data_IF_808783597024
#
_entry.id   IF_808783597024
#
_cell.length_a   1.000
_cell.length_b   1.000
_cell.length_c   1.000
_cell.angle_alpha   90.00
_cell.angle_beta   90.00
_cell.angle_gamma   90.00
#
_symmetry.space_group_name_H-M   'P 1'
#
loop_
_entity.id
_entity.type
_entity.pdbx_description
1 polymer ?
#
# COMPACT_ATOMS: atom_id res chain seq x y z
N UNK A 1 -3.94 -17.47 2.99
CA UNK A 1 -2.80 -16.50 2.92
C UNK A 1 -1.45 -17.07 2.05
N UNK A 2 -1.00 -16.55 0.88
CA UNK A 2 -0.07 -17.01 0.91
C UNK A 2 1.33 -15.73 0.81
N UNK A 3 2.09 -16.35 1.47
CA UNK A 3 2.84 -15.11 2.11
C UNK A 3 4.34 -15.05 0.78
N UNK A 4 4.76 -14.27 0.44
CA UNK A 4 5.38 -13.57 -1.03
C UNK A 4 6.48 -13.55 -0.38
N UNK A 5 7.12 -12.57 0.92
CA UNK A 5 8.14 -12.35 1.59
C UNK A 5 8.13 -11.90 2.64
N UNK A 6 8.92 -12.18 3.70
CA UNK A 6 9.07 -11.98 5.36
C UNK A 6 9.63 -10.42 5.24
N UNK A 7 10.54 -9.78 4.74
CA UNK A 7 11.65 -9.19 4.66
C UNK A 7 11.59 -8.61 3.45
N UNK A 8 11.50 -7.09 3.00
CA UNK A 8 11.52 -6.14 2.12
C UNK A 8 12.81 -6.39 1.47
N UNK A 9 13.36 -6.41 2.37
CA UNK A 9 15.20 -6.06 2.31
C UNK A 9 15.94 -7.51 1.52
N UNK A 10 15.30 -8.48 2.04
CA UNK A 10 15.33 -9.73 1.37
C UNK A 10 15.47 -10.06 -0.17
N UNK A 11 14.00 -9.18 -0.73
CA UNK A 11 13.83 -9.18 -2.14
C UNK A 11 14.26 -7.75 -2.97
N UNK A 12 14.30 -6.53 -1.92
CA UNK A 12 14.99 -5.17 -2.71
C UNK A 12 15.97 -4.77 -1.38
N UNK A 13 16.87 -5.29 -1.43
CA UNK A 13 18.09 -4.68 -0.68
C UNK A 13 18.52 -3.54 -0.66
N UNK A 14 18.76 -2.62 0.30
CA UNK A 14 18.97 -1.59 0.84
C UNK A 14 20.45 -0.90 0.09
N UNK A 15 20.67 -0.11 -0.47
CA UNK A 15 21.73 0.39 -0.96
C UNK A 15 22.10 2.31 -0.41
N UNK A 16 23.26 2.26 -0.02
CA UNK A 16 24.02 3.80 0.33
C UNK A 16 23.20 4.50 1.90
N UNK A 17 22.20 3.49 2.52
CA UNK A 17 22.16 3.32 3.84
C UNK A 17 20.75 4.65 4.33
N UNK A 18 19.98 4.47 3.68
CA UNK A 18 18.10 5.59 3.14
C UNK A 18 17.64 4.90 4.05
N UNK A 19 16.64 5.15 4.53
CA UNK A 19 15.22 4.34 5.27
C UNK A 19 14.88 3.59 4.38
N UNK A 20 14.41 3.59 3.29
CA UNK A 20 13.74 3.11 2.45
C UNK A 20 14.62 2.46 1.11
N UNK A 21 14.21 1.57 0.03
CA UNK A 21 14.72 1.65 -1.07
C UNK A 21 14.15 2.44 -2.32
N UNK A 22 14.51 3.43 -3.43
CA UNK A 22 14.04 3.96 -4.02
C UNK A 22 12.84 4.72 -3.74
N UNK A 23 13.22 5.51 -2.73
CA UNK A 23 12.63 6.63 -2.13
C UNK A 23 12.87 7.95 -1.85
N UNK A 24 14.29 7.73 -1.23
CA UNK A 24 14.95 8.94 -1.82
C UNK A 24 16.28 9.42 -2.53
N UNK A 25 15.88 10.16 -3.40
CA UNK A 25 16.63 10.58 -4.87
C UNK A 25 18.55 11.01 -4.18
N UNK A 26 18.74 10.80 -2.60
CA UNK A 26 20.11 10.96 -2.47
C UNK A 26 21.09 9.71 -2.26
N UNK A 27 20.32 8.78 -2.81
CA UNK A 27 20.93 7.13 -2.60
C UNK A 27 20.56 6.56 -4.04
N UNK A 28 21.66 5.55 -4.48
CA UNK A 28 21.39 4.82 -5.40
C UNK A 28 20.22 4.42 -5.60
N UNK A 29 20.19 3.84 -7.38
CA UNK A 29 18.78 3.18 -7.77
C UNK A 29 19.01 1.64 -7.40
N UNK A 30 18.08 1.18 -7.05
CA UNK A 30 18.03 -0.60 -6.48
C UNK A 30 17.26 -0.99 -7.92
N UNK A 31 17.59 -1.59 -8.71
CA UNK A 31 16.72 -2.42 -9.48
C UNK A 31 15.51 -3.42 -9.40
N UNK A 32 14.26 -3.07 -9.17
CA UNK A 32 13.37 -4.02 -8.66
C UNK A 32 13.43 -5.52 -9.27
N UNK A 33 13.37 -6.30 -8.56
CA UNK A 33 12.97 -8.30 -9.03
C UNK A 33 11.98 -8.29 -9.70
N UNK A 34 11.69 -9.54 -10.19
CA UNK A 34 10.03 -10.21 -10.05
C UNK A 34 10.13 -11.16 -9.11
N UNK A 35 9.05 -11.71 -8.49
CA UNK A 35 8.64 -12.42 -7.90
C UNK A 35 7.82 -13.45 -8.67
N UNK A 36 8.01 -14.68 -8.65
CA UNK A 36 6.87 -15.75 -8.67
C UNK A 36 6.71 -16.50 -8.20
N UNK A 37 5.49 -16.61 -7.68
CA UNK A 37 4.74 -18.01 -6.94
C UNK A 37 3.92 -19.07 -8.19
N UNK A 38 4.52 -20.12 -7.84
CA UNK A 38 3.96 -21.11 -8.37
C UNK A 38 3.31 -22.08 -7.78
N UNK A 39 1.58 -21.90 -7.13
CA UNK A 39 0.31 -22.83 -6.77
C UNK A 39 0.22 -23.95 -7.23
N UNK A 40 0.85 -25.38 -7.00
CA UNK A 40 0.61 -25.91 -7.41
C UNK A 40 -0.81 -27.07 -6.29
N UNK A 41 -1.74 -27.36 -6.30
CA UNK A 41 -2.85 -27.72 -6.39
C UNK A 41 -2.67 -29.53 -6.20
N UNK A 42 -3.05 -30.15 -5.02
CA UNK A 42 -3.22 -31.41 -5.07
C UNK A 42 -4.23 -32.03 -5.56
N UNK A 43 -5.28 -31.40 -5.24
CA UNK A 43 -6.91 -31.61 -6.07
C UNK A 43 -6.92 -30.05 -6.58
N UNK A 44 -7.84 -30.24 -7.87
CA UNK A 44 -8.55 -29.24 -8.50
C UNK A 44 -8.98 -28.53 -7.80
N UNK A 45 -9.08 -26.74 -7.68
CA UNK A 45 -9.88 -26.56 -6.85
C UNK A 45 -10.76 -25.48 -7.69
N UNK A 46 -12.14 -25.56 -7.79
CA UNK A 46 -12.73 -24.16 -8.52
C UNK A 46 -12.03 -22.73 -8.32
N UNK A 47 -12.15 -21.86 -9.37
CA UNK A 47 -11.74 -20.46 -8.93
C UNK A 47 -12.46 -19.74 -8.02
N UNK A 48 -14.07 -20.34 -8.28
CA UNK A 48 -15.14 -19.31 -7.28
C UNK A 48 -14.32 -19.73 -5.62
N UNK A 49 -13.75 -20.52 -5.52
CA UNK A 49 -13.42 -21.42 -4.28
C UNK A 49 -12.13 -20.66 -3.87
N UNK A 50 -11.34 -20.33 -4.72
CA UNK A 50 -9.78 -19.97 -4.42
C UNK A 50 -9.79 -18.71 -4.35
N UNK A 51 -11.06 -17.87 -4.89
CA UNK A 51 -10.82 -16.53 -4.85
C UNK A 51 -11.07 -15.79 -6.29
N UNK A 52 -11.39 -14.73 -6.47
CA UNK A 52 -10.99 -14.31 -7.91
C UNK A 52 -10.68 -12.77 -7.99
N UNK A 53 -9.81 -12.15 -8.20
CA UNK A 53 -9.14 -10.58 -8.39
C UNK A 53 -10.07 -9.88 -8.05
N UNK A 54 -10.10 -8.64 -7.41
CA UNK A 54 -8.73 -8.28 -6.80
C UNK A 54 -8.94 -8.78 -5.90
N UNK A 55 -7.96 -9.59 -5.44
CA UNK A 55 -6.94 -10.07 -4.08
C UNK A 55 -7.21 -8.89 -2.63
N UNK A 56 -7.14 -9.28 -1.54
CA UNK A 56 -6.53 -8.74 -0.65
C UNK A 56 -4.97 -8.64 -0.26
N UNK A 57 -4.14 -8.29 -0.58
CA UNK A 57 -2.88 -7.66 -0.49
C UNK A 57 -2.41 -7.55 0.96
N UNK A 58 -1.97 -7.54 1.74
CA UNK A 58 -1.54 -6.93 3.04
C UNK A 58 0.14 -7.07 2.97
N UNK A 59 0.98 -6.54 4.48
CA UNK A 59 2.20 -6.29 4.75
C UNK A 59 1.60 -6.50 6.32
N UNK A 60 2.75 -6.99 6.98
CA UNK A 60 2.66 -6.83 8.56
C UNK A 60 4.07 -6.18 8.61
N UNK A 61 3.79 -5.42 10.16
CA UNK A 61 5.13 -4.51 10.33
C UNK A 61 6.02 -4.99 11.67
N UNK A 62 7.46 -4.75 11.05
CA UNK A 62 8.61 -5.08 11.68
C UNK A 62 8.40 -6.30 12.42
N UNK A 63 8.41 -7.39 11.29
CA UNK A 63 8.09 -8.58 11.73
C UNK A 63 7.51 -9.18 12.34
N UNK A 64 6.48 -8.39 13.15
CA UNK A 64 5.47 -8.63 13.81
C UNK A 64 3.79 -9.15 13.24
N UNK A 65 3.97 -10.72 13.06
CA UNK A 65 3.04 -11.30 12.07
C UNK A 65 1.80 -10.61 12.35
N UNK A 66 1.24 -10.26 13.74
CA UNK A 66 -0.14 -9.82 14.18
C UNK A 66 -0.42 -8.69 13.94
N UNK A 67 0.98 -7.97 13.11
CA UNK A 67 0.28 -6.29 12.79
C UNK A 67 -0.01 -6.24 11.94
N UNK A 68 -0.67 -6.42 11.05
CA UNK A 68 -1.38 -6.25 9.19
C UNK A 68 -1.80 -4.66 9.19
N UNK A 69 -1.14 -4.19 8.07
CA UNK A 69 -2.00 -3.43 6.92
C UNK A 69 -2.01 -3.95 5.93
N UNK A 70 -4.00 -3.58 5.65
CA UNK A 70 -4.23 -3.90 4.44
C UNK A 70 -5.02 -2.56 3.65
N UNK A 71 -5.87 -2.56 2.24
CA UNK A 71 -6.53 -1.97 1.66
C UNK A 71 -7.58 -1.82 2.48
N UNK A 72 -8.48 -0.43 2.37
CA UNK A 72 -9.52 0.23 2.79
C UNK A 72 -10.62 -0.75 2.83
N UNK A 73 -11.04 -0.91 4.47
CA UNK A 73 -12.29 -2.03 4.35
C UNK A 73 -11.91 -3.57 4.14
N UNK A 74 -10.48 -4.31 3.57
CA UNK A 74 -10.30 -5.31 3.55
C UNK A 74 -10.58 -5.93 4.93
N UNK A 75 -10.53 -7.04 5.40
CA UNK A 75 -10.89 -8.26 6.53
C UNK A 75 -9.65 -8.09 6.67
N UNK A 76 -8.83 -8.34 8.42
CA UNK A 76 -7.56 -8.62 8.48
C UNK A 76 -7.07 -10.39 8.36
N UNK A 77 -6.15 -10.61 8.02
CA UNK A 77 -6.30 -12.65 7.91
C UNK A 77 -6.57 -12.74 9.66
N UNK A 78 -6.36 -13.95 9.76
CA UNK A 78 -6.80 -14.70 11.70
C UNK A 78 -5.86 -14.51 12.62
N UNK A 79 -4.90 -14.14 11.56
CA UNK A 79 -4.03 -13.99 12.67
C UNK A 79 -3.41 -12.55 12.73
N UNK A 80 -4.28 -11.22 12.34
CA UNK A 80 -4.24 -10.13 12.81
C UNK A 80 -4.78 -9.73 14.26
N UNK A 81 -3.71 -8.98 15.05
CA UNK A 81 -4.55 -8.77 16.38
C UNK A 81 -5.37 -7.21 16.38
N UNK A 82 -6.66 -7.41 16.59
CA UNK A 82 -7.67 -6.36 16.32
C UNK A 82 -7.34 -5.77 17.83
N UNK A 83 -6.68 -5.84 18.46
CA UNK A 83 -6.17 -4.50 19.59
C UNK A 83 -5.76 -3.60 19.10
N UNK A 84 -5.69 -3.07 17.98
CA UNK A 84 -4.89 -2.13 17.48
C UNK A 84 -5.98 -1.68 16.67
N UNK A 85 -7.22 -1.86 16.36
CA UNK A 85 -7.95 -1.33 15.49
C UNK A 85 -8.92 -0.24 16.87
N UNK A 86 -8.80 1.16 15.74
CA UNK A 86 -9.51 2.26 16.97
C UNK A 86 -8.53 2.62 17.47
N UNK A 87 -7.20 2.62 17.77
CA UNK A 87 -6.06 3.09 18.01
C UNK A 87 -5.38 4.25 17.18
N UNK A 88 -4.90 5.20 17.53
CA UNK A 88 -3.91 6.05 17.26
C UNK A 88 -4.87 6.87 16.37
N UNK A 89 -4.55 7.22 14.56
CA UNK A 89 -5.62 7.39 13.59
C UNK A 89 -6.55 6.19 12.93
N UNK A 90 -5.98 5.04 13.31
CA UNK A 90 -7.04 3.97 12.80
C UNK A 90 -8.12 3.96 13.16
N UNK A 91 -8.92 4.11 12.85
CA UNK A 91 -11.10 4.16 12.76
C UNK A 91 -11.33 2.72 12.25
N UNK A 92 -10.74 1.66 12.37
CA UNK A 92 -11.12 0.46 11.84
C UNK A 92 -12.23 0.25 12.96
N UNK A 93 -13.49 -0.42 12.68
CA UNK A 93 -14.23 -0.83 13.39
C UNK A 93 -15.04 -1.98 12.37
N UNK A 94 -15.31 -3.64 13.36
CA UNK A 94 -15.38 -4.69 12.60
C UNK A 94 -17.12 -4.40 12.79
N UNK A 95 -17.27 -4.04 13.63
CA UNK A 95 -19.28 -4.32 13.46
C UNK A 95 -19.49 -3.29 12.31
N UNK A 96 -18.73 -2.44 11.90
CA UNK A 96 -19.36 -1.66 10.78
C UNK A 96 -18.52 -1.82 9.43
N UNK A 97 -18.17 -2.71 9.37
CA UNK A 97 -17.03 -3.47 8.16
C UNK A 97 -15.95 -2.54 7.80
N UNK A 98 -15.90 -1.58 8.92
CA UNK A 98 -14.72 0.04 8.42
C UNK A 98 -13.52 -0.66 8.48
N UNK A 99 -12.09 -0.78 7.94
CA UNK A 99 -10.89 -1.17 8.04
C UNK A 99 -9.98 -0.11 7.39
N UNK A 100 -8.65 -0.35 8.26
CA UNK A 100 -7.48 0.08 7.62
C UNK A 100 -7.59 1.78 6.93
N UNK A 101 -8.24 2.53 7.35
CA UNK A 101 -8.33 4.41 7.23
C UNK A 101 -8.74 5.10 8.74
N UNK A 102 -8.57 6.26 8.18
CA UNK A 102 -8.61 7.65 9.30
C UNK A 102 -9.59 7.58 9.44
N UNK A 103 -10.09 8.36 10.56
CA UNK A 103 -11.56 8.93 10.65
C UNK A 103 -11.91 9.82 9.60
N UNK A 104 -11.46 10.62 9.08
CA UNK A 104 -11.73 11.44 7.89
C UNK A 104 -11.30 10.20 6.50
N UNK A 105 -11.27 9.28 6.12
CA UNK A 105 -11.07 8.23 5.20
C UNK A 105 -9.54 7.93 4.56
N UNK A 106 -8.56 8.81 5.18
CA UNK A 106 -7.56 8.68 4.64
C UNK A 106 -6.98 7.39 4.56
N UNK A 107 -6.97 6.71 3.59
CA UNK A 107 -6.53 5.06 3.65
C UNK A 107 -5.03 4.62 3.77
N UNK A 108 -4.79 3.81 4.97
CA UNK A 108 -3.25 3.15 5.22
C UNK A 108 -2.54 2.25 3.71
N UNK A 109 -3.35 1.67 2.73
CA UNK A 109 -2.80 1.60 1.31
C UNK A 109 -3.97 1.63 0.16
N UNK A 110 -3.37 1.77 -0.69
CA UNK A 110 -4.03 2.17 -1.93
C UNK A 110 -3.28 1.21 -3.24
N UNK A 111 -4.63 1.13 -3.98
CA UNK A 111 -4.65 -0.26 -4.93
C UNK A 111 -5.04 0.88 -6.27
N UNK A 112 -3.50 1.16 -7.17
CA UNK A 112 -3.76 1.95 -8.80
C UNK A 112 -3.86 1.18 -9.68
N UNK A 113 -4.22 1.11 -10.88
CA UNK A 113 -4.55 0.37 -11.87
C UNK A 113 -3.27 0.71 -13.09
N UNK A 114 -2.67 1.37 -13.07
CA UNK A 114 -1.39 1.67 -13.57
C UNK A 114 -0.24 2.64 -12.99
N UNK A 115 0.44 2.78 -13.71
CA UNK A 115 2.09 3.11 -12.86
C UNK A 115 1.75 4.25 -11.76
N UNK A 116 2.27 4.16 -10.66
CA UNK A 116 2.49 5.21 -10.03
C UNK A 116 3.78 6.02 -9.44
N UNK A 117 3.85 7.16 -9.71
CA UNK A 117 4.85 8.15 -9.12
C UNK A 117 5.17 8.26 -7.89
N UNK A 118 5.66 7.77 -7.01
CA UNK A 118 5.09 7.82 -5.79
C UNK A 118 6.31 9.30 -4.90
N UNK A 119 5.46 9.72 -4.04
CA UNK A 119 6.56 10.91 -3.09
C UNK A 119 7.96 10.60 -2.88
N UNK A 120 8.62 11.44 -3.13
CA UNK A 120 10.00 11.52 -2.14
C UNK A 120 9.77 11.11 -0.44
N UNK A 121 10.62 10.60 -0.12
CA UNK A 121 10.98 10.08 1.36
C UNK A 121 11.06 10.93 2.37
N UNK A 122 9.37 10.29 3.26
CA UNK A 122 9.21 11.75 4.30
C UNK A 122 8.21 12.97 3.52
N UNK A 123 7.78 12.91 2.53
CA UNK A 123 6.95 13.88 1.84
C UNK A 123 5.55 13.83 1.86
N UNK A 124 4.76 14.62 2.83
CA UNK A 124 3.14 13.77 2.41
C UNK A 124 2.94 13.67 0.73
N UNK A 125 1.76 12.81 1.15
CA UNK A 125 0.94 12.55 -0.17
C UNK A 125 0.03 13.62 -0.70
N UNK A 126 -0.33 14.21 0.12
CA UNK A 126 -1.43 15.40 0.05
C UNK A 126 -0.51 16.60 -0.56
N UNK A 127 0.51 16.73 -0.56
CA UNK A 127 1.95 17.83 -1.31
C UNK A 127 2.18 17.25 -2.21
N UNK A 128 2.35 16.08 -2.64
CA UNK A 128 3.08 15.31 -4.11
C UNK A 128 1.24 15.56 -4.77
N UNK A 129 0.50 14.95 -4.56
CA UNK A 129 -0.26 14.97 -5.39
C UNK A 129 -1.99 15.73 -5.05
N UNK A 130 -2.32 16.93 -4.99
CA UNK A 130 -3.24 17.85 -4.57
C UNK A 130 -4.36 17.59 -4.62
N UNK A 131 -4.95 16.40 -5.07
CA UNK A 131 -6.19 15.83 -5.31
C UNK A 131 -6.64 15.03 -4.49
N UNK A 132 -5.56 14.04 -3.66
CA UNK A 132 -5.56 13.16 -3.07
C UNK A 132 -6.71 13.02 -1.77
N UNK A 133 -6.29 14.62 -0.98
CA UNK A 133 -7.25 14.63 0.25
C UNK A 133 -8.65 14.54 -0.04
N UNK A 134 -9.03 15.45 -0.89
CA UNK A 134 -10.14 15.68 -1.52
C UNK A 134 -10.90 14.05 -1.98
N UNK A 135 -10.33 13.56 -2.60
CA UNK A 135 -10.44 11.93 -3.06
C UNK A 135 -10.86 11.21 -2.08
N UNK A 136 -9.79 11.37 -1.17
CA UNK A 136 -10.19 10.21 0.20
C UNK A 136 -11.25 10.51 1.18
N UNK A 137 -11.06 11.58 1.34
CA UNK A 137 -12.21 12.51 2.54
C UNK A 137 -13.72 12.17 1.59
N UNK A 138 -13.61 12.31 0.55
CA UNK A 138 -14.98 11.92 -0.09
C UNK A 138 -14.85 10.41 -0.44
N UNK A 139 -14.24 9.30 0.04
CA UNK A 139 -14.51 8.27 -0.24
C UNK A 139 -14.78 7.75 -1.55
N UNK A 140 -14.15 8.31 -2.14
CA UNK A 140 -13.70 7.78 -3.89
C UNK A 140 -14.95 8.54 -4.38
N UNK A 141 -15.64 9.94 -4.42
CA UNK A 141 -16.59 10.47 -5.31
C UNK A 141 -15.98 11.11 -5.67
N UNK A 142 -15.11 11.97 -5.47
CA UNK A 142 -14.41 13.04 -6.51
C UNK A 142 -12.80 13.08 -6.87
N UNK A 143 -12.59 13.48 -7.53
CA UNK A 143 -11.03 13.48 -8.03
C UNK A 143 -10.65 11.61 -8.14
N UNK A 144 -11.05 11.25 -8.93
CA UNK A 144 -10.74 9.25 -9.45
C UNK A 144 -9.99 9.41 -9.83
N UNK A 145 -9.51 10.31 -10.81
CA UNK A 145 -8.39 10.39 -11.45
C UNK A 145 -7.02 11.39 -10.49
N UNK A 146 -6.91 11.48 -9.23
CA UNK A 146 -6.41 12.46 -8.43
C UNK A 146 -4.70 11.54 -8.72
N UNK A 147 -4.58 10.97 -8.86
CA UNK A 147 -3.20 9.97 -8.97
C UNK A 147 -2.62 9.98 -10.79
N UNK A 148 -2.91 11.11 -11.55
CA UNK A 148 -2.74 11.52 -13.09
C UNK A 148 -2.30 12.35 -12.83
N UNK A 149 -1.00 12.95 -13.97
CA UNK A 149 -0.33 14.07 -14.14
C UNK A 149 -1.44 14.28 -15.22
N UNK A 150 -2.17 15.42 -14.14
CA UNK A 150 -3.01 16.58 -14.95
C UNK A 150 -2.59 17.98 -14.38
N UNK A 151 -2.97 18.91 -14.89
CA UNK A 151 -2.78 20.53 -14.97
C UNK A 151 -3.06 20.58 -13.33
N UNK A 152 -2.77 20.81 -12.14
CA UNK A 152 -2.56 21.17 -11.11
C UNK A 152 -3.06 20.18 -10.43
N UNK A 153 -2.68 18.99 -10.84
CA UNK A 153 -3.14 17.40 -9.69
C UNK A 153 -1.87 17.52 -8.83
N UNK A 154 -0.47 17.66 -9.31
CA UNK A 154 0.87 17.41 -8.86
C UNK A 154 1.76 18.40 -8.89
N UNK A 155 2.52 18.05 -7.53
CA UNK A 155 3.65 18.91 -7.39
C UNK A 155 4.89 17.62 -7.87
N UNK A 156 5.77 17.63 -9.20
CA UNK A 156 6.97 17.49 -9.55
C UNK A 156 7.99 17.30 -8.60
N UNK A 157 8.02 18.65 -7.63
CA UNK A 157 9.07 18.73 -6.95
C UNK A 157 9.42 17.78 -5.49
N UNK A 158 8.42 16.94 -5.85
CA UNK A 158 7.22 16.01 -4.15
C UNK A 158 8.01 14.72 -4.89
N UNK A 159 7.62 14.27 -6.18
CA UNK A 159 7.75 13.13 -6.87
C UNK A 159 9.08 12.28 -6.68
N UNK A 160 9.06 11.25 -6.44
CA UNK A 160 10.64 10.80 -6.54
C UNK A 160 10.63 10.44 -8.14
N UNK A 161 12.26 10.75 -7.88
CA UNK A 161 13.19 10.58 -9.96
C UNK A 161 13.84 10.29 -9.49
N UNK A 162 14.57 9.05 -10.59
CA UNK A 162 15.59 7.72 -10.86
C UNK A 162 16.39 8.74 -10.54
N UNK A 163 17.66 8.69 -9.69
CA UNK A 163 19.09 9.63 -9.69
C UNK A 163 19.74 8.90 -11.12
N UNK A 164 20.34 10.57 -11.86
CA UNK A 164 21.04 10.13 -13.41
C UNK A 164 22.69 9.45 -12.66
#
# INVERSE_FOLDING_TARGET
VVMVWEDAYDVLPQEGGGIGVNTDPNYPFVVPDTLRITIVLNTPVSLTTSGIPPYNPFIFVDGQRDVEVHLVDKVPTDLASTALFGTAADDSNPATGRYYRTQNNLPWAINIIESFEYPIEKVDVTSAYLKFAEWAESNGTLYNDWYRDLTGYRNAENIYQIPQ
#
